data_IF_591073786306
#
_entry.id   IF_591073786306
#
_cell.length_a   1.000
_cell.length_b   1.000
_cell.length_c   1.000
_cell.angle_alpha   90.00
_cell.angle_beta   90.00
_cell.angle_gamma   90.00
#
_symmetry.space_group_name_H-M   'P 1'
#
loop_
_entity.id
_entity.type
_entity.pdbx_description
1 polymer ?
#
# COMPACT_ATOMS: atom_id res chain seq x y z
N UNK A 1 -12.85 14.54 13.85
CA UNK A 1 -11.88 14.31 14.60
C UNK A 1 -10.88 13.93 13.38
N UNK A 2 -9.69 14.47 13.20
CA UNK A 2 -8.44 14.70 12.61
C UNK A 2 -7.48 14.58 13.47
N UNK A 3 -7.26 12.81 13.64
CA UNK A 3 -5.59 12.67 14.58
C UNK A 3 -4.71 12.42 13.16
N UNK A 4 -3.65 13.71 13.64
CA UNK A 4 -2.16 13.75 13.54
C UNK A 4 -1.27 13.08 11.85
N UNK A 5 -2.20 12.59 11.17
CA UNK A 5 -1.96 12.11 9.67
C UNK A 5 -2.92 12.53 8.60
N UNK A 6 -2.45 12.59 7.74
CA UNK A 6 -2.91 13.41 6.06
C UNK A 6 -4.33 12.38 5.85
N UNK A 7 -5.88 13.14 5.80
CA UNK A 7 -6.48 12.47 5.39
C UNK A 7 -7.03 10.84 4.76
N UNK A 8 -6.69 9.76 5.50
CA UNK A 8 -6.81 8.88 4.87
C UNK A 8 -8.15 8.80 3.93
N UNK A 9 -8.21 8.15 3.07
CA UNK A 9 -9.89 7.70 2.37
C UNK A 9 -10.51 7.47 3.39
N UNK A 10 -11.58 7.82 3.80
CA UNK A 10 -12.59 7.98 5.02
C UNK A 10 -12.96 6.44 5.14
N UNK A 11 -11.79 6.02 6.79
CA UNK A 11 -11.91 4.94 7.11
C UNK A 11 -13.03 5.06 7.83
N UNK A 12 -13.86 3.96 7.69
CA UNK A 12 -15.79 3.85 8.48
C UNK A 12 -15.46 3.86 9.82
N UNK A 13 -15.67 5.41 10.72
CA UNK A 13 -16.26 5.24 11.77
C UNK A 13 -17.71 5.30 11.03
N UNK A 14 -18.11 4.28 12.26
CA UNK A 14 -19.66 3.75 12.09
C UNK A 14 -20.86 4.49 12.51
N UNK A 15 -20.22 6.14 12.31
CA UNK A 15 -21.81 7.08 12.47
C UNK A 15 -21.75 8.11 10.92
N UNK A 16 -21.54 6.96 9.59
CA UNK A 16 -21.23 8.15 8.61
C UNK A 16 -22.20 7.06 7.84
N UNK A 17 -23.87 7.53 7.16
CA UNK A 17 -24.58 6.65 6.71
C UNK A 17 -24.73 7.04 5.35
N UNK A 18 -23.94 7.43 4.51
CA UNK A 18 -23.80 7.30 3.14
C UNK A 18 -22.65 6.64 2.38
N UNK A 19 -22.80 6.01 1.84
CA UNK A 19 -22.22 5.09 0.55
C UNK A 19 -21.50 5.61 -0.18
N UNK A 20 -19.93 5.63 0.15
CA UNK A 20 -19.27 5.85 -1.13
C UNK A 20 -19.49 5.59 -2.55
N UNK A 21 -19.90 6.00 -3.23
CA UNK A 21 -20.38 6.06 -4.84
C UNK A 21 -18.98 5.48 -5.20
N UNK A 22 -17.46 5.87 -5.11
CA UNK A 22 -17.14 5.70 -5.81
C UNK A 22 -15.56 5.38 -5.32
N UNK A 23 -15.22 4.07 -5.83
CA UNK A 23 -14.03 3.49 -5.03
C UNK A 23 -12.65 4.20 -4.74
N UNK A 24 -12.33 3.86 -3.57
CA UNK A 24 -11.01 4.98 -2.99
C UNK A 24 -9.70 4.35 -3.42
N UNK A 25 -9.18 5.16 -3.95
CA UNK A 25 -7.97 5.19 -4.87
C UNK A 25 -6.70 4.96 -3.94
N UNK A 26 -5.93 4.47 -3.38
CA UNK A 26 -4.36 4.45 -2.95
C UNK A 26 -3.27 3.95 -3.68
N UNK A 27 -2.33 4.56 -3.48
CA UNK A 27 -0.87 4.62 -4.16
C UNK A 27 0.01 3.84 -2.80
N UNK A 28 0.34 2.74 -2.96
CA UNK A 28 1.09 2.18 -1.97
C UNK A 28 2.98 2.13 -2.45
N UNK A 29 3.62 2.70 -1.72
CA UNK A 29 5.04 3.10 -2.11
C UNK A 29 5.65 1.29 -1.06
N UNK A 30 6.30 0.34 -2.29
CA UNK A 30 7.14 -0.96 -1.33
C UNK A 30 8.53 -0.04 -1.60
N UNK A 31 9.28 -0.25 -0.79
CA UNK A 31 10.68 -0.52 -1.00
C UNK A 31 10.91 -2.15 -0.43
N UNK A 32 11.84 -2.23 -1.37
CA UNK A 32 12.60 -3.53 -1.56
C UNK A 32 13.90 -3.26 -0.90
N UNK A 33 14.10 -3.94 0.03
CA UNK A 33 15.53 -4.38 0.80
C UNK A 33 16.93 -5.03 -0.23
N UNK A 34 17.93 -4.95 0.49
CA UNK A 34 18.96 -5.62 -0.46
C UNK A 34 18.90 -7.41 0.11
N UNK A 35 18.36 -7.92 0.67
CA UNK A 35 17.94 -9.11 1.18
C UNK A 35 17.52 -9.96 -0.13
N UNK A 36 15.90 -9.46 -0.69
CA UNK A 36 15.36 -9.77 -1.41
C UNK A 36 16.23 -10.28 -3.41
N UNK A 37 16.21 -11.60 -3.23
CA UNK A 37 16.80 -12.18 -4.00
C UNK A 37 16.01 -12.60 -5.06
N UNK A 38 15.38 -11.56 -5.87
CA UNK A 38 14.51 -11.55 -7.24
C UNK A 38 14.87 -10.76 -8.06
N UNK A 39 14.36 -11.03 -9.22
CA UNK A 39 14.28 -10.22 -10.61
C UNK A 39 13.56 -9.65 -10.17
N UNK A 40 13.46 -7.86 -10.61
CA UNK A 40 11.92 -6.62 -10.76
C UNK A 40 11.25 -7.04 -11.36
N UNK A 41 11.03 -8.12 -12.46
CA UNK A 41 9.88 -8.60 -12.97
C UNK A 41 8.94 -9.36 -11.70
N UNK A 42 9.74 -10.43 -11.38
CA UNK A 42 9.45 -11.34 -10.06
C UNK A 42 8.73 -10.50 -9.04
N UNK A 43 9.29 -9.57 -8.44
CA UNK A 43 8.86 -8.34 -7.76
C UNK A 43 7.60 -7.85 -7.57
N UNK A 44 8.10 -7.32 -8.94
CA UNK A 44 6.47 -6.38 -9.39
C UNK A 44 5.13 -7.39 -9.26
N UNK A 45 5.23 -8.72 -10.12
CA UNK A 45 4.69 -9.52 -10.41
C UNK A 45 3.95 -10.22 -8.94
N UNK A 46 5.11 -10.13 -7.57
CA UNK A 46 4.66 -10.64 -6.75
C UNK A 46 3.48 -9.38 -5.39
N UNK A 47 4.11 -7.92 -5.82
CA UNK A 47 3.32 -6.88 -5.36
C UNK A 47 1.85 -6.58 -6.03
N UNK A 48 1.89 -7.08 -7.43
CA UNK A 48 0.74 -6.86 -8.25
C UNK A 48 -0.27 -7.56 -7.86
N UNK A 49 0.20 -9.10 -6.95
CA UNK A 49 -0.63 -10.30 -6.57
C UNK A 49 -1.43 -9.79 -5.26
N UNK A 50 -0.03 -9.50 -4.34
CA UNK A 50 -0.40 -9.19 -3.54
C UNK A 50 -1.45 -7.83 -3.52
N UNK A 51 -1.29 -7.10 -3.89
CA UNK A 51 -2.55 -5.61 -3.78
C UNK A 51 -3.99 -6.18 -4.78
N UNK A 52 -3.92 -7.31 -5.38
CA UNK A 52 -5.37 -7.68 -5.87
C UNK A 52 -6.10 -8.60 -4.50
N UNK A 53 -5.01 -9.11 -4.27
CA UNK A 53 -5.64 -10.23 -2.42
C UNK A 53 -6.11 -8.92 -1.61
N UNK A 54 -5.45 -8.20 -1.39
CA UNK A 54 -5.47 -6.76 -0.72
C UNK A 54 -7.54 -5.78 -0.68
N UNK A 55 -7.12 -5.73 -2.25
CA UNK A 55 -8.37 -5.29 -2.31
C UNK A 55 -9.34 -5.96 -2.22
N UNK A 56 -9.61 -7.58 -2.59
CA UNK A 56 -10.16 -8.61 -2.43
C UNK A 56 -10.84 -8.46 -1.09
N UNK A 57 -9.72 -8.78 0.16
CA UNK A 57 -9.90 -8.69 1.87
C UNK A 57 -10.53 -7.29 1.82
N UNK A 58 -10.46 -6.28 1.77
CA UNK A 58 -10.77 -4.84 1.61
C UNK A 58 -12.14 -5.00 0.95
N UNK A 59 -12.52 -5.38 0.16
CA UNK A 59 -13.89 -5.43 -0.15
C UNK A 59 -14.79 -6.65 0.50
N UNK A 60 -14.22 -7.77 1.01
CA UNK A 60 -14.99 -8.91 1.66
C UNK A 60 -15.37 -8.43 2.94
N UNK A 61 -14.04 -7.93 4.18
CA UNK A 61 -14.04 -7.77 5.43
C UNK A 61 -14.78 -6.32 5.87
N UNK A 62 -14.69 -5.40 4.95
CA UNK A 62 -14.89 -4.04 4.96
C UNK A 62 -16.09 -3.31 4.28
N UNK A 63 -16.39 -3.88 3.00
CA UNK A 63 -17.06 -3.58 2.29
C UNK A 63 -16.79 -2.45 1.80
N UNK A 64 -15.50 -2.31 1.53
CA UNK A 64 -14.73 -1.02 0.66
C UNK A 64 -14.17 -1.38 -0.51
N UNK A 65 -14.80 -0.64 -1.38
CA UNK A 65 -14.34 -0.62 -2.81
C UNK A 65 -13.28 0.30 -3.06
N UNK A 66 -11.88 -0.64 -2.95
CA UNK A 66 -10.58 -0.06 -2.93
C UNK A 66 -10.06 0.22 -4.03
N UNK A 67 -9.37 0.53 -5.12
CA UNK A 67 -8.35 0.48 -6.40
C UNK A 67 -6.77 0.90 -5.54
N UNK A 68 -6.11 -0.57 -5.71
CA UNK A 68 -4.64 -0.04 -5.02
C UNK A 68 -3.55 -0.19 -5.99
N UNK A 69 -2.87 0.99 -6.62
CA UNK A 69 -2.35 1.21 -7.00
C UNK A 69 -0.47 0.76 -6.53
N UNK A 70 0.25 0.47 -6.92
CA UNK A 70 1.78 0.37 -6.47
C UNK A 70 2.83 0.93 -7.12
N UNK A 71 4.04 1.31 -6.67
CA UNK A 71 4.89 2.22 -6.77
C UNK A 71 6.37 1.37 -5.96
N UNK A 72 7.24 0.79 -6.93
CA UNK A 72 8.37 0.01 -6.09
C UNK A 72 9.93 0.51 -6.21
N UNK A 73 10.14 0.73 -4.77
CA UNK A 73 11.77 1.36 -4.88
C UNK A 73 12.74 0.38 -4.12
N UNK A 74 14.16 0.13 -4.93
CA UNK A 74 14.96 -0.49 -4.42
C UNK A 74 15.52 0.65 -3.74
N UNK A 75 16.11 -0.52 -2.58
CA UNK A 75 17.14 0.16 -1.46
C UNK A 75 18.07 0.34 -2.18
N UNK A 76 18.38 -0.69 -2.73
CA UNK A 76 20.16 -0.88 -3.74
C UNK A 76 20.30 0.25 -4.35
N UNK A 77 19.45 1.23 -4.80
CA UNK A 77 19.67 2.08 -5.90
C UNK A 77 19.44 3.51 -4.64
N UNK A 78 18.84 3.79 -3.85
CA UNK A 78 18.48 4.71 -3.05
C UNK A 78 19.54 5.20 -1.74
N UNK A 79 20.58 5.64 -1.98
CA UNK A 79 21.82 5.94 -0.72
C UNK A 79 20.86 6.18 0.74
N UNK A 80 20.36 6.93 0.58
CA UNK A 80 19.58 7.73 2.04
C UNK A 80 18.62 6.54 2.60
N UNK A 81 18.40 5.80 1.70
CA UNK A 81 17.12 4.34 2.29
C UNK A 81 18.59 3.54 3.01
N UNK A 82 19.86 3.31 2.22
CA UNK A 82 20.63 2.26 2.87
C UNK A 82 21.46 2.62 4.23
N UNK A 83 21.54 4.12 4.49
CA UNK A 83 21.86 4.82 5.57
C UNK A 83 20.66 3.88 6.90
N UNK A 84 19.37 3.47 6.69
CA UNK A 84 18.44 3.34 7.63
C UNK A 84 18.02 1.83 7.72
N UNK A 85 18.43 0.69 6.76
CA UNK A 85 18.91 -0.71 6.75
C UNK A 85 20.16 -0.96 7.73
N UNK A 86 21.27 -0.40 7.43
CA UNK A 86 22.62 -1.02 8.50
C UNK A 86 22.27 -0.29 9.79
N UNK A 87 21.39 0.46 10.52
CA UNK A 87 20.92 0.46 12.17
C UNK A 87 20.46 -0.60 12.69
N UNK A 88 20.29 -2.03 11.98
CA UNK A 88 19.14 -3.05 12.14
C UNK A 88 20.17 -4.23 13.31
#
# INVERSE_FOLDING_TARGET
>A
MCAGVECWPKVRLSSRQEKDEVAASVTILYLIDTTVNATEENVKTFVGFVNKQAEQFLGSFFNLKTVLHNKTKYVKYDPDLQKTDETK
#
